data_IF_217339881376
#
_entry.id   IF_217339881376
#
_cell.length_a   1.000
_cell.length_b   1.000
_cell.length_c   1.000
_cell.angle_alpha   90.00
_cell.angle_beta   90.00
_cell.angle_gamma   90.00
#
_symmetry.space_group_name_H-M   'P 1'
#
loop_
_entity.id
_entity.type
_entity.pdbx_description
1 polymer ?
#
# COMPACT_ATOMS: atom_id res chain seq x y z
N UNK A 1 30.06 -4.61 -4.09
CA UNK A 1 29.40 -4.57 -3.95
C UNK A 1 29.25 -4.61 -3.65
N UNK A 2 29.20 -4.23 -3.75
CA UNK A 2 28.66 -4.38 -3.43
C UNK A 2 27.89 -3.97 -2.91
N UNK A 3 28.64 -3.77 -3.13
CA UNK A 3 27.71 -3.16 -2.73
C UNK A 3 27.47 -2.77 -2.20
N UNK A 4 27.63 -2.59 -2.58
CA UNK A 4 26.96 -1.97 -2.04
C UNK A 4 26.78 -1.38 -2.11
N UNK A 5 26.79 -1.46 -2.48
CA UNK A 5 26.30 -0.61 -2.48
C UNK A 5 25.64 -0.53 -1.86
N UNK A 6 26.23 -0.71 -1.64
CA UNK A 6 25.73 -0.27 -2.13
C UNK A 6 24.93 0.51 -1.41
N UNK A 7 25.33 0.61 -1.71
CA UNK A 7 24.89 1.13 -1.30
C UNK A 7 24.33 1.95 -0.79
N UNK A 8 24.61 1.92 -0.51
CA UNK A 8 24.46 2.33 -0.20
C UNK A 8 23.78 2.64 -0.26
N UNK A 9 24.05 3.20 -0.37
CA UNK A 9 23.67 3.69 -0.08
C UNK A 9 23.18 5.01 0.36
N UNK A 10 23.12 4.77 0.82
CA UNK A 10 23.19 5.64 0.56
C UNK A 10 22.73 6.40 1.25
N UNK A 11 22.73 6.91 1.20
CA UNK A 11 22.06 7.87 2.11
C UNK A 11 21.24 7.88 2.37
N UNK A 12 20.65 8.14 2.92
CA UNK A 12 19.70 8.30 3.09
C UNK A 12 18.98 9.48 2.97
N UNK A 13 19.51 10.16 3.02
CA UNK A 13 19.00 11.57 3.13
C UNK A 13 18.64 11.54 1.83
N UNK A 14 18.86 11.55 1.38
CA UNK A 14 17.57 11.84 0.19
C UNK A 14 16.25 11.06 0.04
N UNK A 15 16.09 11.92 0.80
CA UNK A 15 14.96 10.82 1.22
C UNK A 15 14.06 11.49 0.67
N UNK A 16 14.06 12.34 0.20
CA UNK A 16 12.87 13.31 -0.49
C UNK A 16 12.75 12.65 -1.62
N UNK A 17 14.63 12.44 -2.35
CA UNK A 17 14.50 11.65 -3.63
C UNK A 17 13.49 10.00 -3.47
N UNK A 18 13.94 9.83 -2.12
CA UNK A 18 12.99 8.21 -2.32
C UNK A 18 11.49 8.03 -2.08
N UNK A 19 10.82 8.97 -2.57
CA UNK A 19 9.52 9.19 -2.86
C UNK A 19 9.14 7.87 -3.58
N UNK A 20 10.05 8.33 -4.82
CA UNK A 20 9.64 7.13 -6.16
C UNK A 20 9.63 5.80 -5.42
N UNK A 21 10.77 5.62 -5.03
CA UNK A 21 11.59 4.06 -4.39
C UNK A 21 11.30 3.51 -3.01
N UNK A 22 10.06 4.25 -2.25
CA UNK A 22 9.37 3.85 -1.28
C UNK A 22 7.87 2.76 -1.70
N UNK A 23 7.76 2.94 -3.31
CA UNK A 23 6.58 2.26 -3.62
C UNK A 23 5.55 2.17 -2.70
N UNK A 24 5.25 3.75 -1.84
CA UNK A 24 4.17 4.27 -1.38
C UNK A 24 3.12 4.13 -2.11
N UNK A 25 3.38 5.05 -3.55
CA UNK A 25 1.97 4.82 -4.32
C UNK A 25 1.65 4.09 -4.99
N UNK A 26 2.40 2.37 -5.23
CA UNK A 26 1.88 1.30 -5.61
C UNK A 26 1.02 0.66 -4.68
N UNK A 27 1.56 0.91 -3.59
CA UNK A 27 1.18 -0.08 -2.24
C UNK A 27 0.02 0.43 -2.30
N UNK A 28 -0.35 1.98 -1.64
CA UNK A 28 -1.98 2.75 -2.16
C UNK A 28 -2.65 2.52 -3.26
N UNK A 29 -2.10 2.07 -4.38
CA UNK A 29 -2.68 1.31 -5.63
C UNK A 29 -3.65 -0.24 -5.73
N UNK A 30 -2.55 -0.71 -5.04
CA UNK A 30 -3.22 -2.13 -4.69
C UNK A 30 -4.36 -1.89 -3.88
N UNK A 31 -4.70 -1.40 -2.52
CA UNK A 31 -6.00 -1.15 -2.14
C UNK A 31 -6.50 -0.64 -3.00
N UNK A 32 -6.95 0.78 -3.45
CA UNK A 32 -7.45 1.44 -4.03
C UNK A 32 -8.26 0.88 -5.42
N UNK A 33 -7.40 0.13 -6.39
CA UNK A 33 -7.85 -0.91 -6.95
C UNK A 33 -8.97 -1.76 -6.75
N UNK A 34 -8.46 -2.26 -5.41
CA UNK A 34 -9.65 -3.43 -5.06
C UNK A 34 -10.89 -2.61 -4.74
N UNK A 35 -10.52 -1.72 -3.42
CA UNK A 35 -11.76 -1.17 -3.02
C UNK A 35 -12.40 -0.62 -4.66
N UNK A 36 -12.00 -0.18 -5.34
CA UNK A 36 -13.01 0.16 -6.37
C UNK A 36 -13.67 -1.17 -6.93
N UNK A 37 -12.76 -2.18 -7.10
CA UNK A 37 -13.50 -3.66 -8.03
C UNK A 37 -14.59 -4.04 -6.71
N UNK A 38 -14.20 -4.11 -5.84
CA UNK A 38 -15.10 -4.78 -4.95
C UNK A 38 -16.41 -3.60 -4.13
N UNK A 39 -16.00 -2.81 -4.37
CA UNK A 39 -17.14 -1.30 -4.16
C UNK A 39 -17.71 -1.20 -2.91
N UNK A 40 -16.49 -1.63 -1.90
CA UNK A 40 -16.63 -1.49 -0.58
C UNK A 40 -16.39 0.00 0.15
N UNK A 41 -17.02 0.57 0.82
CA UNK A 41 -16.74 1.78 1.37
C UNK A 41 -15.55 1.93 2.71
N UNK A 42 -15.08 2.86 2.57
CA UNK A 42 -14.34 2.97 4.47
C UNK A 42 -15.38 2.54 5.35
N UNK A 43 -16.41 2.80 5.46
CA UNK A 43 -16.63 2.62 6.67
C UNK A 43 -17.25 1.03 6.97
N UNK A 44 -17.39 0.54 5.42
CA UNK A 44 -17.73 -1.20 5.58
C UNK A 44 -16.25 -1.83 5.43
N UNK A 45 -15.37 -1.33 4.99
CA UNK A 45 -14.14 -1.97 5.29
C UNK A 45 -13.93 -2.30 7.04
N UNK A 46 -13.53 -1.05 7.17
CA UNK A 46 -13.18 -1.11 8.88
C UNK A 46 -14.43 -1.83 9.89
N UNK A 47 -16.18 -1.87 9.23
CA UNK A 47 -16.42 -3.04 9.76
C UNK A 47 -16.06 -4.95 9.56
N UNK A 48 -15.37 -4.67 8.30
CA UNK A 48 -14.94 -5.80 7.92
C UNK A 48 -14.00 -6.17 8.46
N UNK A 49 -12.91 -5.25 8.74
CA UNK A 49 -11.57 -5.56 9.71
C UNK A 49 -12.15 -6.16 11.10
N UNK A 50 -12.94 -5.09 11.53
CA UNK A 50 -13.08 -5.49 12.58
C UNK A 50 -13.65 -6.81 13.21
N UNK A 51 -14.51 -7.52 12.41
CA UNK A 51 -14.82 -8.57 12.04
C UNK A 51 -13.54 -9.88 12.44
N UNK A 52 -12.25 -9.38 11.98
CA UNK A 52 -11.41 -9.89 11.72
C UNK A 52 -10.54 -9.68 13.44
N UNK A 53 -10.73 -9.02 13.88
CA UNK A 53 -10.19 -8.69 14.83
C UNK A 53 -9.09 -7.22 15.11
N UNK A 54 -9.18 -6.68 13.92
CA UNK A 54 -8.07 -5.20 13.71
C UNK A 54 -9.39 -4.07 13.74
N UNK A 55 -8.72 -3.38 14.57
CA UNK A 55 -9.54 -2.18 14.65
C UNK A 55 -9.02 -1.17 14.49
N UNK A 56 -9.69 -0.38 13.73
CA UNK A 56 -9.78 0.64 12.74
C UNK A 56 -10.80 1.79 12.64
N UNK A 57 -10.41 2.84 12.04
CA UNK A 57 -11.60 3.74 12.49
C UNK A 57 -11.42 4.47 10.84
N UNK A 58 -12.57 5.01 10.59
CA UNK A 58 -12.20 6.01 9.08
C UNK A 58 -11.34 6.54 8.88
N UNK A 59 -10.63 7.73 9.86
CA UNK A 59 -10.04 8.65 9.84
C UNK A 59 -8.68 7.89 9.80
N UNK A 60 -8.43 6.95 10.25
CA UNK A 60 -7.05 6.53 10.32
C UNK A 60 -7.04 5.84 9.46
N UNK A 61 -7.55 4.65 8.60
CA UNK A 61 -7.98 4.23 7.31
C UNK A 61 -7.66 4.95 6.91
N UNK A 62 -8.30 6.35 6.55
CA UNK A 62 -8.28 7.13 4.92
C UNK A 62 -6.53 7.61 5.31
N UNK A 63 -6.00 8.31 6.49
CA UNK A 63 -4.86 8.29 6.15
C UNK A 63 -3.87 7.27 6.00
N UNK A 64 -3.67 6.05 6.28
CA UNK A 64 -3.32 4.97 6.07
C UNK A 64 -3.10 5.30 4.44
N UNK A 65 -4.14 4.80 4.02
CA UNK A 65 -4.50 4.78 2.34
C UNK A 65 -3.88 5.97 1.34
N UNK A 66 -3.81 6.67 2.10
CA UNK A 66 -3.85 8.31 1.69
C UNK A 66 -1.96 8.23 1.29
N UNK A 67 -1.32 8.03 2.37
CA UNK A 67 -0.03 8.09 2.25
C UNK A 67 0.74 6.62 1.78
N UNK A 68 0.28 5.90 1.87
CA UNK A 68 0.33 4.42 0.90
C UNK A 68 1.46 4.12 1.96
N UNK A 69 1.76 4.09 3.14
CA UNK A 69 2.83 3.91 4.61
C UNK A 69 1.80 2.94 5.19
N UNK A 70 1.73 1.67 4.91
CA UNK A 70 1.75 0.88 6.53
C UNK A 70 2.36 -0.47 6.30
N UNK A 71 2.27 -1.46 7.06
CA UNK A 71 2.59 -2.35 6.89
C UNK A 71 2.41 -3.50 6.26
N UNK A 72 3.12 -4.46 6.02
CA UNK A 72 2.76 -5.60 5.00
C UNK A 72 1.27 -5.95 5.71
N UNK A 73 1.76 -6.46 7.49
CA UNK A 73 0.43 -7.00 7.65
C UNK A 73 -1.13 -6.42 7.67
N UNK A 74 -0.95 -5.30 7.61
CA UNK A 74 -1.90 -4.47 7.37
C UNK A 74 -2.72 -4.37 5.93
N UNK A 75 -1.49 -4.38 4.96
CA UNK A 75 -2.19 -4.79 3.53
C UNK A 75 -2.72 -6.37 3.27
N UNK A 76 -2.67 -7.55 3.96
CA UNK A 76 -2.93 -7.98 3.75
C UNK A 76 -4.35 -8.45 4.32
N UNK A 77 -4.58 -7.53 5.78
CA UNK A 77 -5.43 -7.30 6.52
C UNK A 77 -6.48 -6.97 5.27
N UNK A 78 -6.39 -5.66 4.67
CA UNK A 78 -7.37 -5.26 3.82
C UNK A 78 -7.84 -5.87 3.04
N UNK A 79 -6.31 -6.39 2.20
CA UNK A 79 -7.06 -7.55 1.19
C UNK A 79 -8.05 -8.56 1.28
N UNK A 80 -7.71 -9.31 2.42
CA UNK A 80 -8.49 -10.19 3.30
C UNK A 80 -9.55 -10.11 3.34
N UNK A 81 -9.96 -8.57 3.52
CA UNK A 81 -11.20 -7.82 4.09
C UNK A 81 -12.09 -7.71 2.96
N UNK A 82 -11.17 -7.59 1.67
CA UNK A 82 -12.10 -7.17 0.59
C UNK A 82 -12.44 -8.46 -0.14
N UNK A 83 -12.04 -9.53 0.39
CA UNK A 83 -12.22 -10.71 -0.36
C UNK A 83 -11.08 -10.62 -1.53
N UNK A 84 -9.96 -10.07 -1.84
CA UNK A 84 -9.30 -10.39 -2.68
C UNK A 84 -8.49 -11.61 -2.39
N UNK A 85 -8.60 -12.14 -3.86
CA UNK A 85 -7.88 -13.33 -4.14
C UNK A 85 -6.14 -13.22 -4.22
N UNK A 86 -5.75 -12.06 -4.88
CA UNK A 86 -4.74 -12.01 -5.59
C UNK A 86 -4.11 -10.42 -5.62
N UNK A 87 -3.24 -10.11 -5.66
CA UNK A 87 -2.27 -9.06 -6.14
C UNK A 87 -2.03 -8.66 -7.33
N UNK A 88 -2.69 -7.31 -8.21
CA UNK A 88 -2.40 -7.40 -9.30
C UNK A 88 -1.37 -6.72 -9.73
N UNK A 89 -0.01 -7.07 -9.23
CA UNK A 89 1.51 -6.68 -8.98
C UNK A 89 1.51 -5.66 -10.33
N UNK A 90 1.57 -6.31 -11.58
CA UNK A 90 1.41 -5.70 -12.73
C UNK A 90 1.20 -4.12 -12.89
N UNK A 91 -0.34 -4.01 -12.46
CA UNK A 91 -1.16 -2.82 -12.23
C UNK A 91 -0.67 -2.46 -11.75
N UNK A 92 -0.11 -2.48 -10.50
CA UNK A 92 0.14 -1.38 -9.27
C UNK A 92 1.14 -1.02 -9.96
N UNK A 93 2.58 -1.77 -10.24
CA UNK A 93 3.43 -1.11 -10.91
C UNK A 93 3.76 -0.19 -12.29
N UNK A 94 2.22 -0.45 -13.20
CA UNK A 94 2.37 0.04 -13.91
C UNK A 94 2.56 1.54 -14.45
N UNK A 95 2.65 2.34 -13.24
CA UNK A 95 2.79 3.87 -13.40
C UNK A 95 4.19 3.72 -13.42
N UNK A 96 5.13 2.97 -12.65
CA UNK A 96 6.72 2.43 -12.82
C UNK A 96 6.89 2.66 -14.02
N UNK A 97 6.54 1.64 -14.57
CA UNK A 97 6.90 1.62 -16.03
C UNK A 97 6.77 2.88 -16.87
N UNK A 98 5.59 3.46 -16.81
CA UNK A 98 5.51 4.69 -17.80
C UNK A 98 6.30 5.54 -17.65
N UNK A 99 6.80 5.88 -16.52
CA UNK A 99 7.87 6.74 -16.01
C UNK A 99 9.01 6.46 -17.26
N UNK A 100 9.26 5.14 -17.58
CA UNK A 100 10.83 5.25 -18.40
C UNK A 100 10.89 5.86 -19.65
#
# INVERSE_FOLDING_TARGET
>A
MNTTASAQVAPRRGRKTLKGYGFDLQAKQIIRNELVRSGVSHEELVKRLARMGVRENVPNLRNKLTRGRFSAPFLLQVMAALGAKSIDLAEALSDLATTN
#
